data_IF_485025656312
#
_entry.id   IF_485025656312
#
_cell.length_a   1.000
_cell.length_b   1.000
_cell.length_c   1.000
_cell.angle_alpha   90.00
_cell.angle_beta   90.00
_cell.angle_gamma   90.00
#
_symmetry.space_group_name_H-M   'P 1'
#
loop_
_entity.id
_entity.type
_entity.pdbx_description
1 polymer ?
#
# COMPACT_ATOMS: atom_id res chain seq x y z
N UNK A 1 -24.06 -10.15 -46.37
CA UNK A 1 -23.42 -9.48 -45.96
C UNK A 1 -22.70 -9.51 -43.96
N UNK A 2 -21.46 -9.61 -43.64
CA UNK A 2 -21.54 -10.48 -42.63
C UNK A 2 -22.33 -9.32 -41.17
N UNK A 3 -22.53 -10.13 -40.12
CA UNK A 3 -22.79 -9.96 -38.50
C UNK A 3 -21.68 -8.41 -38.44
N UNK A 4 -22.39 -7.63 -37.49
CA UNK A 4 -21.86 -6.72 -37.00
C UNK A 4 -22.54 -6.48 -35.02
N UNK A 5 -22.11 -7.66 -34.71
CA UNK A 5 -22.66 -8.01 -33.37
C UNK A 5 -21.83 -7.08 -32.39
N UNK A 6 -21.76 -6.05 -32.25
CA UNK A 6 -21.69 -4.78 -31.04
C UNK A 6 -22.11 -5.45 -29.94
N UNK A 7 -21.05 -6.34 -29.22
CA UNK A 7 -21.39 -6.62 -27.85
C UNK A 7 -21.17 -5.60 -26.87
N UNK A 8 -22.31 -4.70 -26.82
CA UNK A 8 -21.77 -3.65 -25.62
C UNK A 8 -21.16 -4.74 -24.17
N UNK A 9 -20.73 -4.41 -23.44
CA UNK A 9 -19.88 -4.54 -22.72
C UNK A 9 -21.83 -4.09 -21.66
N UNK A 10 -21.91 -5.18 -20.86
CA UNK A 10 -23.01 -5.22 -19.48
C UNK A 10 -22.25 -4.19 -18.51
N UNK A 11 -22.87 -2.96 -18.27
CA UNK A 11 -22.51 -2.51 -16.91
C UNK A 11 -23.34 -3.36 -15.73
N UNK A 12 -22.47 -4.32 -15.31
CA UNK A 12 -22.78 -5.50 -14.01
C UNK A 12 -21.99 -6.73 -13.88
N UNK A 13 -20.99 -6.50 -14.92
CA UNK A 13 -19.92 -8.26 -15.31
C UNK A 13 -18.89 -7.81 -13.85
N UNK A 14 -18.44 -9.09 -13.64
CA UNK A 14 -16.73 -9.26 -12.60
C UNK A 14 -16.12 -8.62 -13.10
N UNK A 15 -15.49 -7.27 -12.25
CA UNK A 15 -13.97 -7.23 -13.23
C UNK A 15 -13.11 -7.63 -13.41
N UNK A 16 -12.05 -7.58 -14.72
CA UNK A 16 -11.72 -8.65 -15.19
C UNK A 16 -10.29 -8.30 -14.28
N UNK A 17 -9.66 -9.44 -14.74
CA UNK A 17 -8.16 -9.13 -14.34
C UNK A 17 -7.43 -7.94 -14.43
N UNK A 18 -7.24 -7.95 -15.86
CA UNK A 18 -6.55 -6.55 -16.22
C UNK A 18 -7.05 -5.30 -15.40
N UNK A 19 -8.47 -5.22 -15.38
CA UNK A 19 -8.80 -3.88 -14.14
C UNK A 19 -8.58 -4.40 -12.85
N UNK A 20 -8.44 -5.56 -12.32
CA UNK A 20 -7.79 -6.21 -11.09
C UNK A 20 -6.11 -5.37 -11.13
N UNK A 21 -5.50 -6.05 -12.18
CA UNK A 21 -4.31 -5.42 -11.87
C UNK A 21 -4.06 -3.95 -11.89
N UNK A 22 -4.72 -2.98 -12.52
CA UNK A 22 -4.54 -1.89 -12.88
C UNK A 22 -4.94 -0.90 -11.66
N UNK A 23 -5.87 -1.47 -10.88
CA UNK A 23 -6.55 -1.36 -9.76
C UNK A 23 -4.97 -1.58 -8.35
N UNK A 24 -4.60 -2.29 -8.49
CA UNK A 24 -4.00 -2.93 -7.33
C UNK A 24 -2.47 -1.93 -8.20
N UNK A 25 -1.99 -2.15 -9.26
CA UNK A 25 -1.32 -1.17 -9.47
C UNK A 25 -0.99 -0.11 -8.63
N UNK A 26 -2.27 0.88 -9.15
CA UNK A 26 -2.52 2.79 -8.62
C UNK A 26 -2.45 2.66 -7.26
N UNK A 27 -3.05 1.44 -6.62
CA UNK A 27 -2.77 1.83 -5.11
C UNK A 27 -1.77 1.00 -4.31
N UNK A 28 -0.66 0.06 -5.25
CA UNK A 28 0.63 0.22 -4.56
C UNK A 28 1.64 1.60 -4.76
N UNK A 29 1.01 2.19 -6.43
CA UNK A 29 1.69 3.55 -6.35
C UNK A 29 1.16 4.50 -5.43
N UNK A 30 -0.08 4.89 -5.39
CA UNK A 30 -0.38 6.23 -4.06
C UNK A 30 0.11 5.25 -2.35
N UNK A 31 0.26 3.93 -1.99
CA UNK A 31 0.66 3.53 -0.97
C UNK A 31 2.27 3.84 -0.73
N UNK A 32 3.11 4.06 -1.71
CA UNK A 32 4.65 4.08 -2.18
C UNK A 32 3.92 5.66 -1.87
N UNK A 33 3.48 6.77 -2.52
CA UNK A 33 3.39 7.92 -2.43
C UNK A 33 2.81 8.60 -1.13
N UNK A 34 2.16 7.79 -0.39
CA UNK A 34 2.01 8.36 1.07
C UNK A 34 3.25 8.09 1.77
N UNK A 35 3.64 7.05 1.46
CA UNK A 35 5.22 6.94 2.62
C UNK A 35 6.18 7.66 2.59
N UNK A 36 6.59 8.09 1.04
CA UNK A 36 6.97 8.85 0.62
C UNK A 36 6.85 10.83 1.04
N UNK A 37 5.43 11.18 1.66
CA UNK A 37 5.44 11.56 1.99
C UNK A 37 5.26 12.12 3.83
N UNK A 38 5.70 10.54 3.96
CA UNK A 38 5.63 10.63 5.74
C UNK A 38 4.13 10.34 6.30
N UNK A 39 3.57 9.92 4.84
CA UNK A 39 1.65 9.67 5.70
C UNK A 39 1.84 8.47 6.08
N UNK A 40 0.82 7.44 7.01
CA UNK A 40 0.53 6.23 6.75
C UNK A 40 -0.06 5.63 5.75
N UNK A 41 0.02 4.89 4.59
CA UNK A 41 -0.36 4.22 3.84
C UNK A 41 -1.59 3.35 4.49
N UNK A 42 -2.56 2.96 3.34
CA UNK A 42 -3.53 2.09 3.97
C UNK A 42 -2.80 0.87 2.99
N UNK A 43 -1.95 0.02 3.61
CA UNK A 43 -1.39 -0.98 3.44
C UNK A 43 -2.85 -2.37 3.34
N UNK A 44 -3.90 -2.15 4.02
CA UNK A 44 -4.77 -3.22 3.75
C UNK A 44 -5.76 -3.30 2.98
N UNK A 45 -5.94 -1.71 2.56
CA UNK A 45 -6.60 -2.20 1.20
C UNK A 45 -5.82 -2.13 0.00
N UNK A 46 -4.28 -1.90 0.02
CA UNK A 46 -2.88 -2.55 -0.75
C UNK A 46 -3.29 -3.78 -1.02
N UNK A 47 -2.73 -4.78 -0.15
CA UNK A 47 -2.64 -6.09 -0.07
C UNK A 47 -4.32 -6.43 -0.78
N UNK A 48 -5.21 -6.12 -0.11
CA UNK A 48 -6.67 -7.17 -0.67
C UNK A 48 -7.00 -6.65 -2.32
N UNK A 49 -6.58 -5.51 -3.04
CA UNK A 49 -6.42 -5.02 -4.19
C UNK A 49 -5.61 -6.49 -5.40
N UNK A 50 -4.19 -6.34 -4.60
CA UNK A 50 -3.48 -7.89 -4.70
C UNK A 50 -3.70 -8.84 -4.93
N UNK A 51 -4.49 -9.28 -4.09
CA UNK A 51 -5.18 -10.39 -3.17
C UNK A 51 -6.00 -10.60 -4.77
N UNK A 52 -7.05 -9.99 -4.94
CA UNK A 52 -8.57 -9.90 -5.88
C UNK A 52 -7.69 -10.36 -7.05
N UNK A 53 -6.51 -9.50 -7.86
CA UNK A 53 -5.96 -9.67 -8.91
C UNK A 53 -5.12 -11.13 -8.69
N UNK A 54 -4.66 -11.81 -7.76
CA UNK A 54 -4.33 -12.86 -7.63
C UNK A 54 -5.45 -14.29 -7.36
N UNK A 55 -6.66 -13.63 -6.89
CA UNK A 55 -7.63 -15.11 -6.98
C UNK A 55 -7.80 -14.82 -8.78
N UNK A 56 -8.05 -13.88 -9.45
CA UNK A 56 -8.36 -13.56 -10.73
C UNK A 56 -7.32 -14.63 -11.62
N UNK A 57 -6.22 -14.46 -11.20
CA UNK A 57 -5.07 -15.18 -12.00
C UNK A 57 -5.50 -16.70 -11.95
N UNK A 58 -6.55 -16.75 -11.25
CA UNK A 58 -6.87 -18.25 -11.21
C UNK A 58 -7.98 -18.87 -12.29
N UNK A 59 -8.48 -17.55 -12.55
CA UNK A 59 -9.32 -18.11 -13.73
C UNK A 59 -9.08 -17.31 -15.07
N UNK A 60 -7.49 -16.77 -15.08
CA UNK A 60 -7.08 -16.13 -16.44
C UNK A 60 -6.61 -17.67 -17.60
N UNK A 61 -6.75 -16.95 -18.97
CA UNK A 61 -6.53 -17.93 -20.12
C UNK A 61 -5.02 -17.99 -19.78
N UNK A 62 -4.49 -19.12 -20.59
CA UNK A 62 -3.18 -19.61 -21.19
C UNK A 62 -2.32 -18.30 -21.46
N UNK A 63 -3.19 -17.81 -22.07
CA UNK A 63 -2.42 -16.65 -23.10
C UNK A 63 -2.02 -15.07 -21.80
N UNK A 64 -2.87 -15.33 -21.36
CA UNK A 64 -2.61 -13.87 -20.06
C UNK A 64 -1.87 -14.10 -19.14
N UNK A 65 -1.65 -15.74 -18.88
CA UNK A 65 -1.04 -15.91 -17.40
C UNK A 65 0.27 -15.64 -17.13
N UNK A 66 1.28 -15.29 -18.23
CA UNK A 66 2.77 -15.32 -17.86
C UNK A 66 2.89 -13.58 -17.67
N UNK A 67 2.30 -12.42 -18.39
CA UNK A 67 2.13 -11.19 -18.46
C UNK A 67 1.81 -10.50 -16.67
N UNK A 68 0.73 -11.67 -16.93
CA UNK A 68 -0.23 -11.75 -15.74
C UNK A 68 0.63 -11.82 -13.98
N UNK A 69 0.84 -12.55 -14.32
CA UNK A 69 2.10 -13.36 -12.90
C UNK A 69 3.48 -12.89 -12.81
N UNK A 70 3.82 -12.65 -13.85
CA UNK A 70 5.00 -11.62 -13.73
C UNK A 70 4.82 -9.95 -13.04
N UNK A 71 3.43 -9.57 -13.37
CA UNK A 71 2.80 -8.37 -12.68
C UNK A 71 2.78 -8.83 -11.39
N UNK A 72 1.62 -9.68 -11.12
CA UNK A 72 1.95 -10.37 -10.03
C UNK A 72 2.89 -10.15 -8.68
N UNK A 73 3.82 -11.18 -9.33
CA UNK A 73 5.22 -11.15 -8.63
C UNK A 73 5.78 -9.76 -8.11
N UNK A 74 5.66 -8.92 -9.19
CA UNK A 74 6.44 -7.91 -8.78
C UNK A 74 5.68 -6.31 -7.87
N UNK A 75 4.26 -6.55 -7.69
CA UNK A 75 3.08 -6.03 -7.05
C UNK A 75 3.54 -6.42 -5.54
N UNK A 76 3.95 -8.13 -5.42
CA UNK A 76 4.04 -8.72 -4.10
C UNK A 76 5.42 -8.36 -3.47
N UNK A 77 6.29 -8.07 -4.40
CA UNK A 77 7.70 -7.60 -3.86
C UNK A 77 7.56 -6.11 -3.44
N UNK A 78 7.10 -5.50 -4.15
CA UNK A 78 6.28 -4.03 -3.59
C UNK A 78 5.71 -3.59 -2.32
N UNK A 79 4.20 -4.65 -2.65
CA UNK A 79 3.96 -4.71 -1.26
C UNK A 79 4.69 -4.90 0.11
N UNK A 80 5.55 -6.19 0.04
CA UNK A 80 6.38 -6.38 0.72
C UNK A 80 7.13 -5.17 1.81
N UNK A 81 8.05 -4.86 0.55
CA UNK A 81 8.68 -3.50 1.03
C UNK A 81 8.05 -2.18 1.52
N UNK A 82 6.74 -2.14 1.26
CA UNK A 82 5.86 -0.77 1.48
C UNK A 82 5.87 -1.34 3.09
N UNK A 83 5.59 -3.03 3.21
CA UNK A 83 5.21 -2.83 5.08
C UNK A 83 6.62 -2.53 5.70
N UNK A 84 7.70 -2.89 5.07
CA UNK A 84 9.00 -3.00 5.69
C UNK A 84 9.25 -1.19 5.76
N UNK A 85 9.00 -0.69 4.99
CA UNK A 85 9.32 0.87 4.76
C UNK A 85 8.27 1.56 5.90
N UNK A 86 6.55 0.88 6.15
CA UNK A 86 5.98 1.81 7.37
C UNK A 86 6.33 1.20 8.63
N UNK A 87 6.64 -0.08 8.60
CA UNK A 87 7.51 0.07 9.91
C UNK A 87 8.81 0.56 10.30
N UNK A 88 9.49 1.19 9.58
CA UNK A 88 10.57 1.31 9.64
C UNK A 88 10.23 3.21 9.98
N UNK A 89 9.10 3.56 9.27
CA UNK A 89 8.55 4.85 9.42
C UNK A 89 8.46 5.01 11.11
N UNK A 90 7.59 4.10 11.46
CA UNK A 90 6.46 3.61 12.77
C UNK A 90 7.49 4.17 13.92
N UNK A 91 9.07 3.21 13.41
CA UNK A 91 10.14 2.83 15.02
C UNK A 91 10.65 4.30 14.76
N UNK A 92 11.24 5.14 13.82
CA UNK A 92 11.53 6.32 13.95
C UNK A 92 10.56 7.27 14.77
N UNK A 93 9.31 7.54 14.46
CA UNK A 93 8.61 8.41 15.25
C UNK A 93 8.13 7.97 16.64
N UNK A 94 8.23 6.84 17.01
CA UNK A 94 8.77 6.51 18.37
C UNK A 94 9.74 6.64 18.93
N UNK A 95 10.54 6.38 18.23
CA UNK A 95 12.14 7.20 18.92
C UNK A 95 12.18 9.00 19.18
N UNK A 96 11.22 9.40 18.36
CA UNK A 96 11.38 10.97 17.80
C UNK A 96 10.09 11.39 19.37
N UNK A 97 9.44 10.82 19.30
CA UNK A 97 8.13 10.78 20.92
C UNK A 97 9.22 10.13 22.11
N UNK A 98 9.65 9.52 22.31
CA UNK A 98 10.96 9.33 23.44
C UNK A 98 11.75 10.30 23.46
N UNK A 99 12.60 10.47 22.88
CA UNK A 99 13.05 12.05 22.95
C UNK A 99 12.44 13.04 23.21
N UNK A 100 11.34 13.45 22.91
CA UNK A 100 10.78 14.51 23.17
C UNK A 100 9.91 14.26 24.95
N UNK A 101 10.01 13.28 25.10
CA UNK A 101 9.68 12.91 26.51
C UNK A 101 10.68 13.27 27.49
N UNK A 102 11.85 13.11 27.16
CA UNK A 102 13.29 13.11 27.61
C UNK A 102 13.69 14.69 27.53
N UNK A 103 13.42 15.20 27.06
CA UNK A 103 13.89 16.80 26.95
C UNK A 103 12.64 17.28 27.40
N UNK A 104 11.29 17.39 27.92
CA UNK A 104 10.38 17.54 28.95
C UNK A 104 10.32 17.37 30.05
N UNK A 105 10.96 16.25 30.70
CA UNK A 105 11.58 15.74 31.41
C UNK A 105 12.51 17.01 32.04
N UNK A 106 13.49 16.70 31.42
CA UNK A 106 14.93 17.81 31.65
C UNK A 106 14.85 19.03 31.43
N UNK A 107 13.81 19.73 30.97
CA UNK A 107 13.17 20.96 31.19
C UNK A 107 12.59 20.72 32.75
N UNK A 108 11.76 20.13 33.36
CA UNK A 108 10.86 19.93 34.33
C UNK A 108 11.77 20.17 35.77
N UNK A 109 12.62 19.27 35.38
CA UNK A 109 13.96 18.99 36.62
C UNK A 109 14.54 20.56 36.75
N UNK A 110 15.28 21.14 35.60
CA UNK A 110 15.79 22.27 35.84
C UNK A 110 15.31 23.59 36.20
N UNK A 111 13.65 23.05 35.75
CA UNK A 111 12.83 24.27 36.57
C UNK A 111 12.49 24.03 38.10
N UNK A 112 12.63 22.63 38.55
CA UNK A 112 12.23 22.59 39.79
C UNK A 112 13.67 23.10 40.59
N UNK A 113 14.77 22.86 40.33
CA UNK A 113 15.77 23.00 40.88
C UNK A 113 16.39 24.67 40.52
N UNK A 114 15.91 25.09 39.80
CA UNK A 114 15.66 26.77 40.13
C UNK A 114 14.87 27.74 41.08
N UNK A 115 13.48 26.73 41.46
CA UNK A 115 12.84 27.43 42.63
C UNK A 115 12.99 26.78 43.56
N UNK A 116 14.31 26.13 44.01
CA UNK A 116 14.72 25.86 45.47
C UNK A 116 16.23 25.94 45.97
N UNK A 117 16.81 27.09 45.06
CA UNK A 117 17.68 27.78 45.50
C UNK A 117 17.64 29.22 45.73
#
# INVERSE_FOLDING_TARGET
>A
MAEERRSAGAPGGAPTLGELLEEAMAAVAQARAALAAGEVPDLEATASLVDRALAALGEATAEQLPSARLKLLGLLDEVSALVVGATGMRDRLGGQLADLGTRRQAIAAYAGNRGRG
#
